data_IF_362572550338
#
_entry.id   IF_362572550338
#
_cell.length_a   1.000
_cell.length_b   1.000
_cell.length_c   1.000
_cell.angle_alpha   90.00
_cell.angle_beta   90.00
_cell.angle_gamma   90.00
#
_symmetry.space_group_name_H-M   'P 1'
#
loop_
_entity.id
_entity.type
_entity.pdbx_description
1 polymer ?
#
# COMPACT_ATOMS: atom_id res chain seq x y z
N UNK A 1 -1.49 0.02 -3.05
CA UNK A 1 -2.47 -0.51 -4.59
C UNK A 1 -3.02 1.06 -5.13
N UNK A 2 -2.80 0.36 -6.50
CA UNK A 2 -2.97 1.68 -7.36
C UNK A 2 -4.37 2.11 -8.02
N UNK A 3 -4.98 3.24 -8.01
CA UNK A 3 -6.13 3.72 -9.05
C UNK A 3 -5.89 4.29 -10.14
N UNK A 4 -6.86 4.32 -11.24
CA UNK A 4 -6.62 4.98 -12.07
C UNK A 4 -6.94 6.55 -12.18
N UNK A 5 -5.87 7.40 -12.61
CA UNK A 5 -6.04 8.96 -12.91
C UNK A 5 -6.77 9.14 -13.96
N UNK A 6 -7.33 10.33 -12.90
CA UNK A 6 -8.15 11.12 -14.45
C UNK A 6 -7.19 11.79 -15.40
N UNK A 7 -7.50 12.22 -16.47
CA UNK A 7 -6.17 11.77 -17.40
C UNK A 7 -5.28 10.92 -17.98
N UNK A 8 -5.55 10.12 -17.69
CA UNK A 8 -4.68 8.82 -17.70
C UNK A 8 -3.32 8.34 -16.42
N UNK A 9 -2.73 7.23 -16.72
CA UNK A 9 -1.53 7.26 -16.05
C UNK A 9 -2.14 6.30 -14.27
N UNK A 10 -2.03 6.54 -13.20
CA UNK A 10 -1.88 5.61 -12.40
C UNK A 10 -1.83 6.32 -10.88
N UNK A 11 -2.47 6.17 -10.38
CA UNK A 11 -2.45 6.75 -8.85
C UNK A 11 -2.41 6.02 -7.72
N UNK A 12 -1.79 6.28 -6.74
CA UNK A 12 -1.62 5.39 -5.63
C UNK A 12 -2.97 5.55 -4.56
N UNK A 13 -3.25 4.76 -4.24
CA UNK A 13 -4.61 4.41 -3.19
C UNK A 13 -4.03 5.25 -1.76
N UNK A 14 -2.57 5.12 -1.32
CA UNK A 14 -1.99 6.35 -0.26
C UNK A 14 -2.01 7.71 -0.74
N UNK A 15 -1.77 8.17 -1.90
CA UNK A 15 -1.77 9.84 -2.21
C UNK A 15 -3.38 9.61 -2.07
N UNK A 16 -4.46 9.01 -2.62
CA UNK A 16 -6.05 9.10 -2.64
C UNK A 16 -6.46 9.88 -0.71
N UNK A 17 -6.18 8.11 -0.21
CA UNK A 17 -6.41 8.53 1.42
C UNK A 17 -5.78 9.64 1.82
N UNK A 18 -4.54 10.00 1.98
CA UNK A 18 -3.88 11.07 2.59
C UNK A 18 -4.89 12.64 2.18
N UNK A 19 -5.26 12.61 0.73
CA UNK A 19 -5.94 13.72 0.18
C UNK A 19 -7.45 13.77 1.04
N UNK A 20 -7.99 12.91 0.71
CA UNK A 20 -9.00 12.78 1.75
C UNK A 20 -9.44 13.07 3.10
N UNK A 21 -8.81 12.37 3.61
CA UNK A 21 -8.42 12.52 5.13
C UNK A 21 -7.25 13.36 5.75
N UNK A 22 -6.88 14.37 4.96
CA UNK A 22 -5.73 14.99 5.46
C UNK A 22 -4.83 15.06 6.19
N UNK A 23 -4.43 13.61 6.07
CA UNK A 23 -3.26 13.28 6.76
C UNK A 23 -1.78 12.51 6.19
N UNK A 24 -0.20 12.63 6.90
CA UNK A 24 0.54 11.86 6.39
C UNK A 24 0.20 10.25 6.24
N UNK A 25 0.70 10.10 5.30
CA UNK A 25 0.28 8.22 5.05
C UNK A 25 1.72 7.81 5.22
N UNK A 26 1.81 7.03 5.28
CA UNK A 26 3.04 5.76 4.95
C UNK A 26 2.87 4.62 4.34
N UNK A 27 3.27 3.52 3.23
CA UNK A 27 3.23 2.43 2.70
C UNK A 27 4.11 1.51 3.34
N UNK A 28 3.40 0.29 3.76
CA UNK A 28 4.42 -0.77 3.78
C UNK A 28 3.98 -1.94 3.02
N UNK A 29 5.07 -2.59 2.01
CA UNK A 29 5.04 -3.42 1.06
C UNK A 29 6.54 -4.19 1.01
N UNK A 30 5.89 -5.64 0.70
CA UNK A 30 6.45 -6.53 0.72
C UNK A 30 6.40 -7.73 0.23
N UNK A 31 7.53 -9.14 0.11
CA UNK A 31 6.72 -10.54 -0.78
C UNK A 31 5.70 -10.63 0.49
N UNK A 32 4.80 -10.76 1.03
CA UNK A 32 4.05 -11.09 2.27
C UNK A 32 2.97 -11.71 1.95
N UNK A 33 2.10 -12.92 2.19
CA UNK A 33 1.13 -12.93 2.48
C UNK A 33 0.78 -13.41 3.89
N UNK A 34 -0.61 -12.95 4.19
CA UNK A 34 -1.41 -12.22 5.06
C UNK A 34 -1.41 -13.94 5.85
N UNK A 35 -1.55 -15.25 5.76
CA UNK A 35 -1.56 -16.67 6.13
C UNK A 35 -0.30 -16.86 6.67
N UNK A 36 0.87 -16.42 5.99
CA UNK A 36 2.41 -16.83 5.65
C UNK A 36 2.58 -16.29 7.35
N UNK A 37 2.20 -14.72 7.07
CA UNK A 37 3.15 -13.84 8.33
C UNK A 37 1.98 -14.17 9.59
N UNK A 38 0.86 -14.87 9.79
CA UNK A 38 0.13 -15.20 10.76
C UNK A 38 0.59 -16.57 11.53
N UNK A 39 1.11 -17.28 10.29
CA UNK A 39 1.99 -18.59 10.56
C UNK A 39 3.37 -18.07 11.18
N UNK A 40 4.18 -16.94 11.66
CA UNK A 40 5.55 -16.56 11.91
C UNK A 40 6.65 -16.98 10.63
N UNK A 41 5.67 -17.59 9.38
CA UNK A 41 6.19 -17.94 8.54
C UNK A 41 7.66 -16.95 8.02
N UNK A 42 8.66 -16.57 7.45
CA UNK A 42 9.96 -16.07 7.06
C UNK A 42 8.72 -14.78 5.61
N UNK A 43 8.50 -13.73 5.49
CA UNK A 43 8.15 -12.61 5.03
C UNK A 43 9.01 -11.16 4.93
N UNK A 44 9.54 -10.94 3.71
CA UNK A 44 10.43 -9.52 3.29
C UNK A 44 9.35 -8.59 3.56
N UNK A 45 9.69 -7.55 4.19
CA UNK A 45 9.36 -6.44 3.65
C UNK A 45 10.04 -5.36 3.93
N UNK A 46 9.59 -4.26 3.03
CA UNK A 46 10.37 -3.14 2.19
C UNK A 46 9.91 -1.84 2.63
N UNK A 47 10.22 -0.90 4.03
CA UNK A 47 9.92 0.00 4.41
C UNK A 47 10.17 1.40 3.35
#
# INVERSE_FOLDING_TARGET
GFDKKEGGGIELISHIIAQELNIPMSVLMGANLASEVADEMFCETTI
#
